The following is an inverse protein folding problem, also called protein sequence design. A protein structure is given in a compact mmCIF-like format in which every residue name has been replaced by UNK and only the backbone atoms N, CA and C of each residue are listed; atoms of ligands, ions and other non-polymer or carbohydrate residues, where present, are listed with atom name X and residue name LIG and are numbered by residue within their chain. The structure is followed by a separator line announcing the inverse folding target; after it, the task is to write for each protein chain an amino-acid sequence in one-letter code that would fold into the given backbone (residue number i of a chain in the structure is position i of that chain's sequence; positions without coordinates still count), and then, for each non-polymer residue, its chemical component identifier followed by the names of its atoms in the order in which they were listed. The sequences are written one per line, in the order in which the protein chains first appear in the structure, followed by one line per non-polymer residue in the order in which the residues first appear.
data_IF_269239129345
#
_entry.id   IF_269239129345
#
_cell.length_a   1.000
_cell.length_b   1.000
_cell.length_c   1.000
_cell.angle_alpha   90.00
_cell.angle_beta   90.00
_cell.angle_gamma   90.00
#
_symmetry.space_group_name_H-M   'P 1'
#
loop_
_entity.id
_entity.type
_entity.pdbx_description
1 polymer ?
#
# COMPACT_ATOMS: atom_id res chain seq x y z
N UNK A 1 4.00 14.73 -11.06
CA UNK A 1 3.14 14.56 -10.61
C UNK A 1 2.32 15.54 -9.25
N UNK A 2 1.27 15.38 -9.28
CA UNK A 2 0.88 16.48 -8.20
C UNK A 2 0.29 15.25 -6.80
N UNK A 3 -0.09 14.25 -7.12
CA UNK A 3 -0.44 13.61 -5.97
C UNK A 3 0.74 12.76 -5.29
N UNK A 4 -0.04 12.62 -3.84
CA UNK A 4 1.14 12.12 -2.99
C UNK A 4 0.59 10.85 -2.50
N UNK A 5 1.40 10.37 -2.22
CA UNK A 5 1.13 8.94 -1.19
C UNK A 5 1.89 8.30 0.18
N UNK A 6 1.26 7.95 1.17
CA UNK A 6 1.85 8.05 1.55
C UNK A 6 1.69 5.89 2.22
N UNK A 7 2.69 5.29 2.64
CA UNK A 7 2.82 3.94 2.49
C UNK A 7 2.92 3.35 3.99
N UNK A 8 2.02 2.62 4.50
CA UNK A 8 2.11 2.16 5.65
C UNK A 8 1.87 0.90 5.74
N UNK A 9 2.09 -0.29 7.04
CA UNK A 9 2.46 -1.68 7.10
C UNK A 9 3.71 -1.96 7.97
N UNK A 10 3.61 -3.48 8.13
CA UNK A 10 3.80 -3.84 9.32
C UNK A 10 6.02 -3.73 9.17
N UNK A 11 6.32 -4.08 9.96
CA UNK A 11 7.97 -4.56 9.81
C UNK A 11 8.34 -5.60 9.48
N UNK A 12 9.06 -5.35 8.13
CA UNK A 12 9.65 -6.30 7.14
C UNK A 12 8.68 -6.42 6.37
N UNK A 13 7.02 -5.46 6.12
CA UNK A 13 6.50 -6.05 5.03
C UNK A 13 6.44 -6.01 3.69
N UNK A 14 7.92 -5.04 3.12
CA UNK A 14 8.24 -5.21 1.76
C UNK A 14 8.25 -4.10 1.40
N UNK A 15 8.15 -2.35 2.56
CA UNK A 15 7.83 -1.49 1.99
C UNK A 15 9.07 -0.45 1.35
N UNK A 16 9.83 -0.72 2.10
CA UNK A 16 11.21 0.07 1.06
C UNK A 16 11.60 -0.86 0.36
N UNK A 17 12.00 -1.97 -0.30
CA UNK A 17 11.54 -2.80 -1.48
C UNK A 17 10.74 -2.55 -2.84
N UNK A 18 9.05 -1.91 -2.01
CA UNK A 18 8.45 -1.54 -2.96
C UNK A 18 8.62 -0.17 -3.64
N UNK A 19 9.01 0.67 -2.41
CA UNK A 19 9.24 1.98 -2.91
C UNK A 19 10.74 2.26 -3.96
N UNK A 20 11.74 1.60 -3.62
CA UNK A 20 12.50 1.62 -4.81
C UNK A 20 12.62 1.16 -5.99
N UNK A 21 11.59 0.24 -6.21
CA UNK A 21 10.82 -0.21 -7.47
C UNK A 21 9.92 0.55 -8.09
N UNK A 22 9.24 1.35 -6.87
CA UNK A 22 8.37 2.55 -7.79
C UNK A 22 8.94 3.52 -8.48
N UNK A 23 10.10 4.19 -7.59
CA UNK A 23 10.81 5.35 -8.00
C UNK A 23 12.17 5.15 -8.27
N UNK A 24 12.63 4.00 -8.06
CA UNK A 24 13.92 3.79 -9.29
C UNK A 24 15.06 3.88 -8.29
N UNK A 25 16.39 3.03 -9.26
CA UNK A 25 17.60 3.27 -8.27
C UNK A 25 18.38 4.86 -7.85
N UNK A 26 17.73 5.87 -9.04
CA UNK A 26 18.35 7.16 -8.11
C UNK A 26 18.52 7.69 -7.02
N UNK A 27 17.25 7.01 -6.02
CA UNK A 27 16.61 6.86 -4.65
C UNK A 27 16.84 5.88 -3.74
N UNK A 28 17.77 5.14 -3.55
CA UNK A 28 17.86 3.93 -2.37
C UNK A 28 17.08 4.32 -0.70
N UNK A 29 16.12 3.73 -1.11
CA UNK A 29 15.27 3.79 0.27
C UNK A 29 15.94 3.20 1.17
N UNK A 30 16.98 3.25 2.15
CA UNK A 30 17.12 2.74 3.68
C UNK A 30 16.41 2.28 4.25
N UNK A 31 16.80 0.98 5.50
CA UNK A 31 15.63 1.11 6.60
C UNK A 31 15.48 1.97 7.25
N UNK A 32 13.79 1.73 7.02
CA UNK A 32 13.58 3.67 7.75
C UNK A 32 12.73 3.68 9.16
N UNK A 33 14.00 4.66 9.83
CA UNK A 33 13.81 4.83 11.23
C UNK A 33 13.04 6.39 11.57
N UNK A 34 12.73 7.06 10.59
CA UNK A 34 12.42 8.23 10.09
C UNK A 34 11.46 8.46 8.75
N UNK A 35 10.59 9.36 8.98
CA UNK A 35 9.34 9.86 7.51
C UNK A 35 10.81 10.59 6.64
N UNK A 36 10.40 9.33 5.47
CA UNK A 36 11.21 9.58 4.10
C UNK A 36 10.73 10.39 2.76
N UNK A 37 10.88 11.08 2.38
CA UNK A 37 9.93 11.77 0.88
C UNK A 37 10.63 10.95 -0.08
N UNK A 38 10.29 10.53 -1.19
CA UNK A 38 10.71 9.42 -2.49
C UNK A 38 9.89 10.15 -3.66
N UNK A 39 10.37 11.67 -4.15
CA UNK A 39 9.36 11.87 -5.06
C UNK A 39 7.83 12.20 -4.71
N UNK A 40 6.74 11.67 -4.78
CA UNK A 40 5.66 11.55 -4.90
C UNK A 40 5.22 10.25 -3.75
N UNK A 41 5.85 9.31 -2.74
CA UNK A 41 6.15 8.79 -1.39
C UNK A 41 6.48 9.32 -0.35
N UNK A 42 5.92 8.93 0.36
CA UNK A 42 6.29 9.28 1.92
C UNK A 42 6.63 7.94 2.65
N UNK A 43 7.82 7.52 3.38
CA UNK A 43 7.97 5.90 3.74
C UNK A 43 7.40 6.49 5.54
N UNK A 44 6.75 5.51 5.72
CA UNK A 44 6.39 5.78 7.43
C UNK A 44 7.01 4.44 7.70
N UNK A 45 7.58 4.63 9.08
CA UNK A 45 8.26 3.61 9.87
C UNK A 45 7.24 2.18 10.08
N UNK A 46 7.61 1.15 10.27
CA UNK A 46 6.73 0.55 10.42
C UNK A 46 5.89 0.15 11.62
N UNK A 47 7.04 0.56 12.94
CA UNK A 47 6.90 0.67 14.40
C UNK A 47 5.02 1.63 14.03
N UNK A 48 4.83 2.41 13.05
CA UNK A 48 3.46 3.54 13.26
C UNK A 48 2.78 2.63 13.37
N UNK A 49 2.31 1.40 12.59
CA UNK A 49 1.13 0.82 12.56
C UNK A 49 1.26 -0.11 13.36
N UNK A 50 2.11 -0.76 14.49
CA UNK A 50 2.66 -1.98 15.32
C UNK A 50 1.92 -1.49 16.66
N UNK A 51 1.99 0.19 17.14
CA UNK A 51 2.18 0.71 18.20
C UNK A 51 0.62 1.75 18.00
N UNK A 52 -0.41 1.93 18.49
CA UNK A 52 -1.67 2.98 18.70
C UNK A 52 -0.69 4.17 19.13
N UNK A 53 0.34 4.46 19.84
CA UNK A 53 0.51 5.38 20.07
C UNK A 53 1.10 6.79 18.88
N UNK A 54 1.59 5.78 18.24
CA UNK A 54 2.03 6.65 17.00
C UNK A 54 0.98 6.78 15.65
N UNK A 55 -0.25 6.59 15.91
CA UNK A 55 -1.18 6.62 15.11
C UNK A 55 -1.84 8.37 14.87
N UNK A 56 -1.34 8.84 15.56
CA UNK A 56 -1.21 10.40 15.63
C UNK A 56 -0.19 11.21 14.29
N UNK A 57 0.96 9.93 14.47
CA UNK A 57 1.78 10.64 13.23
C UNK A 57 1.48 10.34 11.97
N UNK A 58 0.65 9.27 12.04
CA UNK A 58 0.07 8.87 10.49
C UNK A 58 -0.97 9.42 10.36
N UNK A 59 -1.74 9.95 11.02
CA UNK A 59 -3.30 10.89 11.05
C UNK A 59 -2.24 12.48 10.20
N UNK A 60 -1.19 12.64 10.60
CA UNK A 60 -0.53 14.12 11.14
C UNK A 60 0.13 14.30 9.59
N UNK A 61 0.99 13.03 9.28
CA UNK A 61 1.20 12.96 7.62
C UNK A 61 0.42 12.78 6.82
N UNK A 62 -1.10 12.20 7.01
CA UNK A 62 -1.71 11.93 5.91
C UNK A 62 -2.22 13.23 5.38
N UNK A 63 -2.25 14.41 6.12
CA UNK A 63 -2.97 15.80 5.65
C UNK A 63 -2.20 16.01 4.24
N UNK A 64 -1.13 15.96 4.52
CA UNK A 64 -0.32 16.38 3.06
C UNK A 64 -0.69 15.20 1.79
N UNK A 65 -1.23 14.03 2.30
CA UNK A 65 -1.18 13.22 1.01
C UNK A 65 -2.61 13.18 0.11
N UNK A 66 -2.44 12.41 -0.90
CA UNK A 66 -3.83 12.39 -1.10
C UNK A 66 -4.46 10.86 -1.35
N UNK A 67 -3.15 9.96 -1.29
CA UNK A 67 -3.21 8.63 -1.11
C UNK A 67 -3.27 7.89 -0.01
N UNK A 68 -3.24 6.65 0.45
CA UNK A 68 -2.50 5.84 1.55
C UNK A 68 -2.11 4.64 1.28
N UNK A 69 -1.56 3.33 1.15
CA UNK A 69 -0.71 2.37 0.24
C UNK A 69 -0.93 1.65 1.74
N UNK A 70 -1.83 0.55 1.82
CA UNK A 70 -2.00 -0.38 2.74
C UNK A 70 -0.89 -1.47 2.72
N UNK A 71 -0.06 -1.63 3.10
CA UNK A 71 0.73 -2.80 2.75
C UNK A 71 0.72 -4.38 3.18
N UNK A 72 0.09 -5.12 2.94
CA UNK A 72 0.21 -6.32 4.05
C UNK A 72 1.21 -8.07 3.08
N UNK A 73 2.26 -8.28 4.13
CA UNK A 73 2.65 -9.26 3.63
C UNK A 73 2.30 -10.78 2.47
N UNK A 74 2.56 -11.37 1.64
CA UNK A 74 1.59 -12.57 1.78
C UNK A 74 2.30 -14.14 2.28
N UNK A 75 3.66 -13.53 3.33
CA UNK A 75 3.93 -14.97 4.13
C UNK A 75 3.81 -14.71 5.76
N UNK A 76 3.25 -13.64 6.12
CA UNK A 76 3.16 -13.32 7.18
C UNK A 76 1.32 -13.25 7.34
N UNK A 77 0.70 -14.40 8.67
CA UNK A 77 -0.30 -14.46 9.50
C UNK A 77 -0.78 -13.05 10.26
N UNK A 78 0.38 -12.12 10.27
CA UNK A 78 0.42 -10.59 11.55
C UNK A 78 -0.52 -9.44 11.28
N UNK A 79 -1.85 -9.19 11.47
CA UNK A 79 -2.42 -8.77 11.04
C UNK A 79 -2.35 -7.40 12.00
N UNK A 80 -1.56 -6.58 11.82
CA UNK A 80 -1.44 -5.18 12.07
C UNK A 80 -2.07 -4.17 12.28
N UNK A 81 -3.10 -3.92 11.48
CA UNK A 81 -4.46 -3.27 10.91
C UNK A 81 -5.55 -3.37 11.82
N UNK A 82 -6.09 -2.30 12.73
CA UNK A 82 -7.52 -2.72 12.70
C UNK A 82 -8.56 -3.21 12.01
N UNK A 83 -9.44 -3.59 11.95
CA UNK A 83 -11.27 -3.84 10.78
C UNK A 83 -11.22 -2.10 10.59
N UNK A 84 -11.20 -2.17 9.40
CA UNK A 84 -11.75 -0.71 9.04
C UNK A 84 -10.96 0.63 9.24
N UNK A 85 -9.45 0.00 9.78
CA UNK A 85 -8.22 1.08 9.81
C UNK A 85 -8.32 2.56 8.84
N UNK A 86 -8.67 2.51 7.98
CA UNK A 86 -8.60 2.86 6.80
C UNK A 86 -9.51 4.19 6.46
N UNK A 87 -10.96 3.66 7.25
CA UNK A 87 -12.10 4.50 7.34
C UNK A 87 -12.13 5.93 8.52
N UNK A 88 -10.95 6.26 9.41
CA UNK A 88 -10.54 7.27 10.12
C UNK A 88 -9.35 8.02 9.38
N UNK A 89 -9.07 7.77 7.96
CA UNK A 89 -8.17 8.12 7.23
C UNK A 89 -8.97 8.75 5.58
N UNK A 90 -9.31 10.06 5.50
CA UNK A 90 -10.02 10.69 4.39
C UNK A 90 -9.36 10.63 2.98
N UNK A 91 -8.50 9.56 2.61
CA UNK A 91 -7.53 9.78 1.92
C UNK A 91 -8.03 8.28 0.55
N UNK A 92 -7.80 8.45 -0.56
CA UNK A 92 -7.85 7.60 -1.43
C UNK A 92 -7.00 6.17 -1.19
N UNK A 93 -7.50 5.04 -0.68
CA UNK A 93 -6.98 4.25 -0.26
C UNK A 93 -6.59 2.40 -1.41
N UNK A 94 -5.56 2.55 -1.48
CA UNK A 94 -4.89 1.34 -2.21
C UNK A 94 -4.37 -0.08 -1.43
N UNK A 95 -4.95 -1.41 -1.56
CA UNK A 95 -4.25 -2.01 -0.48
C UNK A 95 -3.36 -2.73 -1.58
N UNK A 96 -2.00 -2.75 -0.92
CA UNK A 96 -0.76 -3.98 -1.79
C UNK A 96 -0.31 -4.91 -0.58
N UNK A 97 -0.50 -6.44 -1.52
CA UNK A 97 -0.20 -7.36 -1.06
C UNK A 97 0.97 -7.60 -1.71
N UNK A 98 2.46 -7.81 -0.82
CA UNK A 98 3.74 -8.10 -1.12
C UNK A 98 4.48 -9.34 -0.99
N UNK A 99 5.63 -9.52 -1.80
CA UNK A 99 6.13 -11.27 -1.77
C UNK A 99 5.09 -12.02 -1.87
N UNK A 100 4.22 -11.66 -2.66
CA UNK A 100 3.70 -12.79 -3.53
C UNK A 100 4.13 -14.34 -4.08
N UNK A 101 5.77 -14.29 -4.46
CA UNK A 101 6.32 -15.03 -5.10
C UNK A 101 6.92 -15.80 -4.07
N UNK A 102 6.98 -15.75 -2.55
CA UNK A 102 7.58 -16.57 -2.03
C UNK A 102 6.65 -17.94 -1.57
N UNK A 103 7.01 -19.06 -1.87
CA UNK A 103 6.80 -20.40 -1.27
C UNK A 103 6.14 -20.58 -0.15
N UNK A 104 5.98 -19.86 0.89
CA UNK A 104 4.62 -19.79 1.67
C UNK A 104 3.99 -18.68 1.79
N UNK A 105 3.85 -17.98 0.20
CA UNK A 105 2.85 -16.68 0.70
C UNK A 105 1.16 -17.17 0.45
N UNK A 106 0.46 -16.66 1.04
CA UNK A 106 -1.14 -16.86 0.96
C UNK A 106 -1.84 -15.47 0.76
N UNK A 107 -1.54 -15.28 -0.92
CA UNK A 107 -2.25 -14.67 -1.14
C UNK A 107 -4.16 -14.11 -0.73
N UNK A 108 -4.77 -15.34 -1.07
CA UNK A 108 -6.11 -15.08 -0.86
C UNK A 108 -6.06 -14.51 0.91
N UNK A 109 -5.34 -15.18 1.83
CA UNK A 109 -5.35 -14.62 3.20
C UNK A 109 -5.11 -12.97 3.24
N UNK A 110 -4.07 -12.66 2.81
CA UNK A 110 -3.73 -11.20 2.90
C UNK A 110 -4.72 -10.36 2.01
N UNK A 111 -5.15 -10.77 1.14
CA UNK A 111 -6.58 -9.92 0.21
C UNK A 111 -7.83 -10.16 1.15
N UNK A 112 -7.94 -10.66 2.07
CA UNK A 112 -9.18 -10.84 3.17
C UNK A 112 -8.25 -10.16 4.14
N UNK A 113 -7.37 -9.90 4.42
CA UNK A 113 -6.99 -8.71 5.75
C UNK A 113 -6.96 -7.18 5.16
N UNK A 114 -6.73 -7.18 3.93
CA UNK A 114 -6.88 -5.76 3.43
C UNK A 114 -8.27 -5.42 3.31
N UNK A 115 -9.31 -6.21 3.22
CA UNK A 115 -10.40 -6.20 2.75
C UNK A 115 -11.15 -6.00 3.98
N UNK A 116 -10.68 -6.48 5.43
CA UNK A 116 -11.10 -6.08 6.32
C UNK A 116 -10.65 -4.40 7.18
N UNK A 117 -9.39 -4.21 6.51
CA UNK A 117 -8.98 -2.77 6.57
C UNK A 117 -9.80 -1.83 5.96
N UNK A 118 -9.83 -1.78 4.63
CA UNK A 118 -10.24 -1.21 3.78
C UNK A 118 -11.49 -1.33 3.54
N UNK A 119 -12.37 -0.15 3.51
CA UNK A 119 -13.71 0.58 2.71
C UNK A 119 -13.70 -0.29 1.21
N UNK A 120 -13.25 0.63 0.69
CA UNK A 120 -13.43 0.20 -1.04
C UNK A 120 -11.89 0.65 -1.25
N UNK A 121 -11.80 0.36 -2.84
CA UNK A 121 -10.36 0.90 -3.64
C UNK A 121 -10.09 -0.43 -3.96
N UNK A 122 -8.73 -0.26 -4.70
CA UNK A 122 -7.64 -1.42 -5.14
C UNK A 122 -7.41 -2.13 -4.44
N UNK A 123 -6.82 -3.09 -4.98
CA UNK A 123 -5.68 -3.90 -3.77
C UNK A 123 -5.17 -4.97 -5.22
N UNK A 124 -4.00 -4.56 -5.09
CA UNK A 124 -2.95 -5.03 -6.03
C UNK A 124 -2.00 -6.11 -5.37
N UNK A 125 -1.48 -7.03 -5.91
CA UNK A 125 -0.95 -8.31 -5.81
C UNK A 125 0.69 -7.75 -6.36
N UNK A 126 1.33 -8.19 -6.05
CA UNK A 126 2.75 -7.82 -5.91
C UNK A 126 3.83 -8.59 -5.88
N UNK A 127 5.05 -9.04 -6.92
CA UNK A 127 6.36 -9.20 -6.59
C UNK A 127 7.56 -8.87 -7.23
N UNK A 128 8.53 -8.31 -6.02
CA UNK A 128 9.38 -7.16 -6.43
C UNK A 128 10.54 -7.98 -7.47
N UNK A 129 10.73 -9.30 -6.85
CA UNK A 129 11.24 -10.42 -8.00
C UNK A 129 11.19 -10.92 -9.04
N UNK A 130 9.78 -10.43 -9.90
CA UNK A 130 9.31 -10.72 -10.77
C UNK A 130 8.91 -9.56 -11.22
N UNK A 131 8.96 -8.22 -10.60
CA UNK A 131 8.37 -7.22 -11.02
C UNK A 131 6.91 -6.92 -11.55
N UNK A 132 6.43 -8.10 -10.93
CA UNK A 132 4.52 -8.16 -10.87
C UNK A 132 4.16 -7.30 -10.56
N UNK A 133 2.70 -6.91 -10.96
CA UNK A 133 1.85 -5.90 -10.29
C UNK A 133 2.01 -4.38 -9.88
N UNK A 134 3.81 -4.32 -9.72
CA UNK A 134 4.14 -2.78 -9.56
C UNK A 134 3.84 -1.74 -10.32
N UNK A 135 3.82 -2.06 -11.64
CA UNK A 135 3.15 -1.49 -12.89
C UNK A 135 1.85 -0.40 -12.46
N UNK A 136 1.15 -1.32 -12.12
CA UNK A 136 -0.32 -0.56 -11.76
C UNK A 136 -0.61 0.19 -10.46
N UNK A 137 0.01 0.47 -9.49
CA UNK A 137 0.38 1.29 -8.30
C UNK A 137 0.68 2.81 -8.96
N UNK A 138 1.11 3.23 -9.48
CA UNK A 138 1.43 4.63 -10.55
C UNK A 138 0.35 5.31 -10.81
N UNK A 139 0.07 4.47 -12.06
CA UNK A 139 -1.57 4.90 -12.66
C UNK A 139 -2.59 4.95 -11.29
N UNK A 140 -2.94 4.40 -10.73
CA UNK A 140 -3.68 4.17 -9.58
C UNK A 140 -3.67 5.30 -8.37
N UNK A 141 -2.52 5.39 -8.19
CA UNK A 141 -1.80 6.99 -7.59
C UNK A 141 -2.00 8.36 -8.16
N UNK A 142 -2.16 8.26 -9.93
CA UNK A 142 -2.74 8.94 -10.44
C UNK A 142 -4.29 9.72 -10.60
N UNK A 143 -4.73 8.29 -9.94
CA UNK A 143 -6.67 8.59 -10.68
C UNK A 143 -6.71 9.83 -9.44
N UNK A 144 -8.00 10.28 -9.31
CA UNK A 144 -8.44 11.46 -8.30
C UNK A 144 -9.60 11.00 -7.88
N UNK A 145 -10.43 9.88 -7.86
CA UNK A 145 -11.57 9.55 -7.21
C UNK A 145 -11.49 7.72 -7.35
N UNK A 146 -12.58 7.50 -6.58
CA UNK A 146 -12.44 5.73 -6.51
C UNK A 146 -13.17 5.47 -7.48
N UNK A 147 -14.20 6.02 -8.58
CA UNK A 147 -14.35 5.85 -9.67
C UNK A 147 -13.54 5.59 -10.77
N UNK A 148 -12.12 6.50 -10.70
CA UNK A 148 -11.42 6.83 -11.95
C UNK A 148 -10.41 5.23 -11.36
N UNK A 149 -10.46 5.17 -9.97
CA UNK A 149 -9.60 3.81 -9.84
C UNK A 149 -10.21 2.17 -10.68
N UNK A 150 -11.87 2.51 -10.25
CA UNK A 150 -12.25 1.70 -10.24
C UNK A 150 -12.70 1.11 -11.94
N UNK A 151 -12.55 2.16 -12.96
CA UNK A 151 -12.73 2.02 -14.13
C UNK A 151 -11.18 1.43 -14.67
N UNK A 152 -9.87 2.08 -14.08
CA UNK A 152 -8.86 1.45 -14.40
C UNK A 152 -8.53 0.13 -14.31
N UNK A 153 -9.08 -0.76 -13.20
CA UNK A 153 -8.79 -1.92 -12.67
C UNK A 153 -9.91 -2.83 -13.91
N UNK A 154 -11.23 -2.36 -14.20
CA UNK A 154 -12.18 -2.84 -14.72
C UNK A 154 -11.69 -3.15 -16.20
N UNK A 155 -10.76 -1.78 -16.75
CA UNK A 155 -10.42 -2.31 -17.87
C UNK A 155 -8.98 -2.63 -17.90
N UNK A 156 -7.95 -3.43 -16.97
CA UNK A 156 -7.32 -3.50 -17.04
C UNK A 156 -7.27 -4.69 -16.96
N UNK A 157 -7.98 -5.69 -16.30
CA UNK A 157 -8.82 -7.03 -16.20
C UNK A 157 -7.78 -8.03 -15.96
N UNK A 158 -6.82 -8.12 -15.34
CA UNK A 158 -5.76 -8.88 -14.73
C UNK A 158 -6.13 -9.04 -13.29
N UNK A 159 -5.92 -10.51 -13.34
CA UNK A 159 -5.87 -11.34 -11.85
C UNK A 159 -4.74 -10.91 -10.59
N UNK A 160 -3.79 -10.15 -11.03
CA UNK A 160 -3.23 -9.53 -9.92
C UNK A 160 -3.54 -8.39 -9.44
N UNK A 161 -4.59 -7.56 -10.32
CA UNK A 161 -5.64 -6.14 -9.94
C UNK A 161 -6.91 -6.39 -9.66
N UNK A 162 -7.35 -6.00 -8.50
CA UNK A 162 -8.99 -6.77 -7.84
C UNK A 162 -9.27 -5.05 -7.20
N UNK A 163 -10.17 -5.12 -7.31
CA UNK A 163 -11.49 -3.75 -6.91
C UNK A 163 -12.43 -4.09 -6.03
N UNK A 164 -11.80 -3.53 -4.67
CA UNK A 164 -12.96 -3.73 -3.27
C UNK A 164 -14.57 -2.43 -3.56
N UNK A 165 -15.26 -3.22 -3.40
CA UNK A 165 -16.34 -2.21 -3.41
C UNK A 165 -17.35 -3.05 -2.15
N UNK A 166 -17.88 -2.36 -1.08
CA UNK A 166 -18.31 -2.53 -0.42
C UNK A 166 -19.48 -1.69 -0.47
#
# INVERSE_FOLDING_TARGET
MNNKAMIIGAIDAGKTTLINELVGNDAKAAKTQTLQYHQWIVDTPGEYTENPLFYKNIMATSFQMTHVIYVQDATTIKNIFPPGFASGIPKLSIGVVTKADAEDANIERSIEQLKKVMIRGPIVVTSAVHKRGIDYIKPLVNCRTYEEMKQFVEQTDDAYLIYLDK
#
